data_IF_938607062622
#
_entry.id   IF_938607062622
#
_cell.length_a   1.000
_cell.length_b   1.000
_cell.length_c   1.000
_cell.angle_alpha   90.00
_cell.angle_beta   90.00
_cell.angle_gamma   90.00
#
_symmetry.space_group_name_H-M   'P 1'
#
loop_
_entity.id
_entity.type
_entity.pdbx_description
1 polymer ?
#
# COMPACT_ATOMS: atom_id res chain seq x y z
N UNK A 1 -33.47 -2.82 4.77
CA UNK A 1 -32.17 -3.96 5.50
C UNK A 1 -31.22 -3.46 6.17
N UNK A 2 -31.01 -4.09 7.24
CA UNK A 2 -29.68 -3.31 8.21
C UNK A 2 -28.67 -3.30 7.80
N UNK A 3 -27.30 -2.35 7.36
CA UNK A 3 -26.69 -1.75 7.17
C UNK A 3 -25.49 -2.50 7.60
N UNK A 4 -24.12 -2.40 7.38
CA UNK A 4 -23.03 -2.54 8.44
C UNK A 4 -22.57 -0.84 9.29
N UNK A 5 -23.59 0.31 8.36
CA UNK A 5 -23.58 1.42 8.69
C UNK A 5 -24.33 1.90 10.14
N UNK A 6 -24.88 0.78 11.14
CA UNK A 6 -25.55 0.51 11.90
C UNK A 6 -24.81 -0.12 12.84
N UNK A 7 -23.65 -0.58 12.52
CA UNK A 7 -22.76 -0.93 13.41
C UNK A 7 -21.14 0.03 13.15
N UNK A 8 -20.90 1.12 13.42
CA UNK A 8 -20.10 1.58 13.18
C UNK A 8 -18.97 1.48 14.09
N UNK A 9 -17.53 1.58 13.86
CA UNK A 9 -16.52 1.70 15.01
C UNK A 9 -17.03 2.87 15.97
N UNK A 10 -16.63 2.52 17.34
CA UNK A 10 -17.17 3.17 18.51
C UNK A 10 -16.79 4.85 18.25
N UNK A 11 -15.28 5.08 17.33
CA UNK A 11 -14.17 6.16 17.38
C UNK A 11 -14.71 6.95 16.11
N UNK A 12 -15.51 6.62 15.13
CA UNK A 12 -16.02 6.98 14.19
C UNK A 12 -17.22 7.13 13.68
N UNK A 13 -17.64 8.32 13.54
CA UNK A 13 -19.14 9.00 13.41
C UNK A 13 -19.11 9.17 11.74
N UNK A 14 -20.26 9.28 10.99
CA UNK A 14 -20.78 9.79 9.54
C UNK A 14 -21.69 11.48 9.68
N UNK A 15 -20.81 12.15 9.23
CA UNK A 15 -21.41 13.68 8.94
C UNK A 15 -21.95 13.93 7.52
N UNK A 16 -22.68 14.45 7.15
CA UNK A 16 -22.92 15.21 5.52
C UNK A 16 -21.77 15.95 5.04
N UNK A 17 -21.26 15.44 3.97
CA UNK A 17 -20.56 16.02 3.21
C UNK A 17 -20.89 17.07 1.83
N UNK A 18 -20.79 18.30 1.65
CA UNK A 18 -21.23 19.32 0.47
C UNK A 18 -21.29 18.34 -0.71
N UNK A 19 -20.28 17.82 -1.37
CA UNK A 19 -19.75 17.03 -2.51
C UNK A 19 -19.65 15.44 -2.65
N UNK A 20 -18.67 14.93 -1.54
CA UNK A 20 -19.20 13.30 -1.64
C UNK A 20 -20.49 12.62 -0.96
N UNK A 21 -20.81 11.45 -0.87
CA UNK A 21 -21.39 10.66 0.01
C UNK A 21 -22.15 10.80 1.21
N UNK A 22 -20.95 11.23 2.13
CA UNK A 22 -20.79 11.53 3.46
C UNK A 22 -19.06 11.60 3.76
N UNK A 23 -18.96 12.02 4.88
CA UNK A 23 -17.56 11.86 5.14
C UNK A 23 -17.47 11.15 6.87
N UNK A 24 -16.46 10.36 7.24
CA UNK A 24 -16.17 9.86 8.30
C UNK A 24 -15.57 10.60 9.31
N UNK A 25 -16.20 11.17 10.79
CA UNK A 25 -14.95 11.94 11.44
C UNK A 25 -14.79 11.31 12.84
N UNK A 26 -13.80 11.68 13.01
CA UNK A 26 -12.99 11.31 14.64
C UNK A 26 -13.81 11.76 15.52
N UNK A 27 -14.64 10.84 16.62
CA UNK A 27 -15.75 11.22 17.38
C UNK A 27 -14.64 11.50 19.12
N UNK A 28 -13.57 11.28 18.94
CA UNK A 28 -13.02 11.73 19.87
C UNK A 28 -11.30 11.33 19.54
N UNK A 29 -10.01 12.34 20.22
CA UNK A 29 -8.77 12.04 19.67
C UNK A 29 -8.29 10.84 19.41
N UNK A 30 -7.59 10.46 18.22
CA UNK A 30 -7.13 8.85 17.84
C UNK A 30 -5.53 9.13 18.01
N UNK A 31 -4.88 8.09 18.41
CA UNK A 31 -3.64 8.30 18.59
C UNK A 31 -2.99 7.53 17.31
N UNK A 32 -1.56 8.21 17.00
CA UNK A 32 -1.05 7.45 15.47
C UNK A 32 -0.87 5.66 16.18
N UNK A 33 -1.05 5.03 15.47
CA UNK A 33 -0.98 3.32 14.77
C UNK A 33 -2.46 3.00 15.90
N UNK A 34 -3.51 3.29 15.97
CA UNK A 34 -4.78 3.16 16.13
C UNK A 34 -5.19 2.35 15.23
N UNK A 35 -6.17 1.23 15.20
CA UNK A 35 -6.59 0.81 14.04
C UNK A 35 -8.26 1.39 14.20
N UNK A 36 -8.20 1.91 13.58
CA UNK A 36 -9.89 2.74 13.19
C UNK A 36 -11.05 1.95 12.53
N UNK A 37 -10.95 1.14 11.77
CA UNK A 37 -11.42 -0.08 10.84
C UNK A 37 -10.86 -1.05 10.75
N UNK A 38 -11.41 -2.43 11.31
CA UNK A 38 -11.46 -3.80 10.79
C UNK A 38 -12.12 -4.77 10.46
N UNK A 39 -12.11 -4.84 8.70
CA UNK A 39 -13.29 -5.02 8.47
C UNK A 39 -13.23 -6.55 7.49
N UNK A 40 -13.40 -7.28 7.40
CA UNK A 40 -13.68 -8.28 5.91
C UNK A 40 -13.67 -8.52 5.05
N UNK A 41 -12.92 -8.66 3.88
CA UNK A 41 -13.36 -8.38 2.40
C UNK A 41 -14.78 -9.36 2.27
N UNK A 42 -15.13 -8.71 1.31
CA UNK A 42 -17.09 -9.30 0.56
C UNK A 42 -16.21 -10.24 -0.33
N UNK A 43 -15.42 -9.75 -1.21
CA UNK A 43 -14.34 -10.53 -2.42
C UNK A 43 -13.48 -10.41 -2.30
N UNK A 44 -12.30 -11.52 -2.45
CA UNK A 44 -10.63 -11.14 -2.77
C UNK A 44 -10.64 -11.58 -4.72
N UNK A 45 -9.54 -11.13 -5.19
CA UNK A 45 -9.21 -12.10 -6.53
C UNK A 45 -7.72 -11.76 -6.41
N UNK A 46 -6.98 -12.83 -6.30
CA UNK A 46 -5.42 -13.34 -6.17
C UNK A 46 -4.95 -12.44 -7.90
N UNK A 47 -4.10 -12.36 -7.93
CA UNK A 47 -3.75 -11.20 -9.30
C UNK A 47 -2.97 -12.57 -9.84
N UNK A 48 -2.60 -12.69 -11.04
CA UNK A 48 -2.33 -13.57 -11.92
C UNK A 48 -0.35 -13.89 -11.70
N UNK A 49 0.07 -13.13 -10.97
CA UNK A 49 1.92 -13.34 -10.27
C UNK A 49 1.61 -14.39 -9.12
N UNK A 50 0.45 -14.00 -8.47
CA UNK A 50 0.39 -14.91 -7.32
C UNK A 50 -0.23 -16.34 -7.52
N UNK A 51 -0.69 -16.38 -8.56
CA UNK A 51 -1.44 -17.94 -8.77
C UNK A 51 -0.45 -19.03 -8.47
N UNK A 52 -0.66 -20.27 -8.08
CA UNK A 52 0.17 -21.13 -7.41
C UNK A 52 0.56 -21.06 -6.58
N UNK A 53 1.13 -19.91 -6.17
CA UNK A 53 2.37 -19.54 -4.89
C UNK A 53 1.38 -18.87 -3.68
N UNK A 54 0.28 -18.65 -3.58
CA UNK A 54 -0.63 -17.99 -2.83
C UNK A 54 -2.07 -18.41 -2.57
N UNK A 55 -2.90 -18.83 -1.82
CA UNK A 55 -4.11 -19.28 -1.51
C UNK A 55 -5.28 -18.62 -2.06
N UNK A 56 -5.92 -19.01 -2.91
CA UNK A 56 -7.29 -17.93 -3.86
C UNK A 56 -7.99 -17.77 -2.66
N UNK A 57 -8.31 -17.53 -1.09
CA UNK A 57 -9.26 -17.80 -0.32
C UNK A 57 -8.54 -16.95 1.12
N UNK A 58 -7.24 -17.10 1.60
CA UNK A 58 -7.31 -16.26 2.35
C UNK A 58 -5.67 -15.51 2.35
N UNK A 59 -5.11 -15.30 0.87
CA UNK A 59 -3.81 -15.03 0.23
C UNK A 59 -2.81 -15.63 0.87
N UNK A 60 -2.39 -15.94 1.81
CA UNK A 60 -1.28 -16.99 2.77
C UNK A 60 -0.10 -17.51 1.46
N UNK A 61 1.01 -16.79 1.77
CA UNK A 61 1.79 -17.57 0.72
C UNK A 61 2.08 -19.11 0.94
N UNK A 62 2.93 -19.66 -0.15
CA UNK A 62 3.05 -20.94 -0.19
C UNK A 62 4.60 -20.77 0.99
N UNK A 63 5.35 -20.01 1.04
CA UNK A 63 6.51 -19.93 2.03
C UNK A 63 6.32 -19.93 2.83
N UNK A 64 4.64 -20.02 3.68
CA UNK A 64 4.25 -20.11 5.01
C UNK A 64 3.99 -21.70 5.23
N UNK A 65 5.08 -22.39 5.28
CA UNK A 65 5.52 -23.79 5.46
C UNK A 65 4.09 -24.99 4.69
N UNK A 66 3.27 -24.30 3.69
CA UNK A 66 2.26 -25.07 3.78
C UNK A 66 2.08 -24.98 1.88
N UNK A 67 2.56 -26.35 1.90
CA UNK A 67 2.14 -26.92 -0.03
C UNK A 67 0.67 -26.70 0.03
N UNK A 68 0.52 -25.70 -1.59
CA UNK A 68 -0.66 -25.20 -1.96
C UNK A 68 -1.48 -26.57 -2.42
N UNK A 69 -3.13 -27.07 -2.32
CA UNK A 69 -3.75 -28.00 -3.08
C UNK A 69 -4.30 -27.14 -3.93
N UNK A 70 -4.07 -27.64 -5.49
CA UNK A 70 -5.09 -27.09 -6.92
C UNK A 70 -6.21 -27.70 -7.32
N UNK A 71 -6.93 -27.15 -7.17
CA UNK A 71 -8.64 -27.16 -7.46
C UNK A 71 -8.72 -28.24 -8.34
N UNK A 72 -9.59 -29.21 -7.98
CA UNK A 72 -9.54 -30.89 -9.12
C UNK A 72 -10.36 -30.67 -10.41
N UNK A 73 -11.53 -29.51 -10.26
CA UNK A 73 -12.67 -28.79 -10.65
C UNK A 73 -11.85 -28.23 -12.12
N UNK A 74 -11.15 -26.56 -11.55
CA UNK A 74 -11.20 -25.60 -12.58
C UNK A 74 -9.48 -25.40 -13.05
N UNK A 75 -8.73 -26.33 -12.24
CA UNK A 75 -7.18 -25.93 -11.95
C UNK A 75 -6.34 -24.68 -12.55
N UNK A 76 -7.34 -24.16 -12.04
CA UNK A 76 -6.89 -22.42 -12.14
C UNK A 76 -6.81 -21.78 -10.46
N UNK A 77 -7.45 -22.75 -9.25
CA UNK A 77 -7.23 -22.10 -7.84
C UNK A 77 -6.58 -23.01 -7.03
N UNK A 78 -5.99 -22.35 -6.04
CA UNK A 78 -4.80 -22.97 -5.04
C UNK A 78 -5.41 -22.75 -3.72
N UNK A 79 -5.47 -23.80 -2.37
CA UNK A 79 -6.10 -23.76 -1.41
C UNK A 79 -4.67 -23.67 0.06
N UNK A 80 -4.58 -23.60 0.38
CA UNK A 80 -3.90 -24.14 1.66
C UNK A 80 -4.11 -25.80 2.02
N UNK A 81 -5.53 -25.84 2.24
CA UNK A 81 -6.12 -27.19 2.15
C UNK A 81 -7.25 -27.32 2.24
N UNK A 82 -8.11 -28.12 2.81
CA UNK A 82 -9.63 -28.56 2.47
C UNK A 82 -10.07 -27.50 2.79
N UNK A 83 -9.83 -27.06 4.49
CA UNK A 83 -10.48 -25.87 4.75
C UNK A 83 -11.02 -24.82 4.37
N UNK A 84 -9.61 -23.82 3.74
CA UNK A 84 -10.03 -22.64 2.84
C UNK A 84 -10.79 -23.24 1.65
N UNK A 85 -10.58 -24.51 0.93
CA UNK A 85 -11.52 -24.59 -0.38
C UNK A 85 -12.62 -24.78 0.15
N UNK A 86 -13.01 -25.58 1.17
CA UNK A 86 -14.30 -25.29 2.11
C UNK A 86 -14.84 -24.22 2.18
N UNK A 87 -14.09 -23.41 3.24
CA UNK A 87 -14.85 -22.16 2.81
C UNK A 87 -15.41 -21.18 1.74
N UNK A 88 -14.45 -21.32 0.63
CA UNK A 88 -14.57 -20.85 -0.66
C UNK A 88 -15.53 -21.57 -1.60
N UNK A 89 -16.02 -22.90 -0.87
CA UNK A 89 -16.64 -23.56 -2.24
C UNK A 89 -18.45 -23.07 -2.58
N UNK A 90 -18.75 -22.10 -1.60
CA UNK A 90 -19.86 -21.46 -1.29
C UNK A 90 -19.93 -20.95 -3.13
N UNK A 91 -19.30 -19.81 -2.94
CA UNK A 91 -18.88 -19.17 -4.35
C UNK A 91 -18.25 -19.82 -5.42
N UNK A 92 -17.01 -20.14 -4.91
CA UNK A 92 -16.41 -20.95 -6.65
C UNK A 92 -17.10 -22.05 -7.14
N UNK A 93 -17.85 -22.73 -6.36
CA UNK A 93 -18.18 -24.04 -7.30
C UNK A 93 -19.60 -23.35 -8.25
N UNK A 94 -19.60 -22.52 -8.64
CA UNK A 94 -20.22 -21.31 -9.38
C UNK A 94 -19.67 -21.19 -10.75
N UNK A 95 -18.24 -20.59 -10.69
CA UNK A 95 -18.11 -20.34 -11.41
C UNK A 95 -16.34 -21.41 -12.20
N UNK A 96 -16.24 -22.34 -11.01
CA UNK A 96 -15.69 -23.14 -11.13
C UNK A 96 -15.41 -23.96 -12.50
N UNK A 97 -16.77 -24.62 -13.28
CA UNK A 97 -16.43 -25.73 -13.92
C UNK A 97 -16.24 -24.74 -15.69
N UNK A 98 -16.49 -23.47 -15.46
CA UNK A 98 -16.98 -22.70 -16.83
C UNK A 98 -15.47 -21.27 -16.82
N UNK A 99 -14.70 -21.80 -15.74
CA UNK A 99 -13.88 -20.76 -15.76
C UNK A 99 -12.66 -20.76 -17.15
N UNK A 100 -12.40 -21.80 -17.37
CA UNK A 100 -11.37 -22.74 -18.16
C UNK A 100 -11.95 -22.41 -19.51
N UNK A 101 -12.95 -22.14 -20.30
CA UNK A 101 -13.47 -21.53 -21.34
C UNK A 101 -13.69 -20.48 -21.52
N UNK A 102 -14.44 -19.81 -20.21
CA UNK A 102 -14.39 -18.30 -20.52
C UNK A 102 -13.12 -17.45 -20.18
N UNK A 103 -11.87 -17.88 -19.67
CA UNK A 103 -11.29 -17.37 -19.74
C UNK A 103 -10.38 -17.80 -21.20
N UNK A 104 -10.74 -18.71 -21.99
CA UNK A 104 -10.35 -19.30 -23.14
C UNK A 104 -11.07 -18.63 -24.33
N UNK A 105 -12.14 -17.42 -23.97
CA UNK A 105 -13.27 -16.82 -24.83
C UNK A 105 -12.63 -15.97 -25.77
N UNK A 106 -12.69 -15.68 -27.11
CA UNK A 106 -12.39 -14.73 -27.45
C UNK A 106 -13.01 -12.92 -27.12
N UNK A 107 -14.13 -13.08 -26.65
CA UNK A 107 -14.44 -11.89 -25.83
C UNK A 107 -14.04 -11.57 -24.72
N UNK A 108 -12.98 -12.38 -23.90
CA UNK A 108 -12.30 -12.17 -22.73
C UNK A 108 -11.10 -12.11 -23.05
N UNK A 109 -10.43 -12.55 -24.21
CA UNK A 109 -8.77 -12.57 -24.79
C UNK A 109 -8.73 -11.31 -25.69
N UNK A 110 -9.86 -10.66 -26.01
CA UNK A 110 -9.81 -9.10 -26.46
C UNK A 110 -9.88 -8.28 -25.42
N UNK A 111 -9.94 -8.70 -24.37
CA UNK A 111 -9.79 -7.23 -23.18
C UNK A 111 -8.50 -7.08 -23.05
N UNK A 112 -8.50 -5.86 -22.16
CA UNK A 112 -7.54 -5.45 -21.54
C UNK A 112 -6.93 -5.95 -20.28
N UNK A 113 -5.63 -6.03 -19.86
CA UNK A 113 -5.10 -6.55 -18.64
C UNK A 113 -6.05 -6.02 -17.54
N UNK A 114 -6.48 -4.32 -17.19
CA UNK A 114 -7.22 -3.95 -15.93
C UNK A 114 -8.82 -4.28 -16.26
N UNK A 115 -9.23 -4.38 -17.54
CA UNK A 115 -10.35 -5.40 -17.58
C UNK A 115 -10.86 -6.61 -17.40
N UNK A 116 -9.28 -7.40 -18.10
CA UNK A 116 -9.82 -8.87 -17.62
C UNK A 116 -9.89 -8.76 -16.09
N UNK A 117 -9.40 -8.39 -15.09
CA UNK A 117 -9.16 -8.57 -13.90
C UNK A 117 -10.21 -7.74 -13.31
N UNK A 118 -11.24 -6.68 -14.09
CA UNK A 118 -12.54 -6.86 -13.08
C UNK A 118 -13.21 -7.77 -13.91
N UNK A 119 -13.70 -8.16 -14.99
CA UNK A 119 -14.29 -9.11 -14.86
C UNK A 119 -14.08 -10.58 -14.26
N UNK A 120 -12.89 -10.48 -14.08
CA UNK A 120 -12.96 -11.63 -12.50
C UNK A 120 -13.45 -11.39 -11.15
N UNK A 121 -12.89 -10.31 -10.70
CA UNK A 121 -13.24 -9.70 -9.74
C UNK A 121 -15.19 -9.67 -9.99
N UNK A 122 -15.72 -9.15 -10.88
CA UNK A 122 -17.29 -9.21 -10.83
C UNK A 122 -17.93 -10.77 -11.21
N UNK A 123 -17.16 -11.70 -11.66
CA UNK A 123 -17.48 -12.77 -11.56
C UNK A 123 -17.24 -13.37 -9.93
N UNK A 124 -16.26 -13.00 -9.42
CA UNK A 124 -16.30 -13.41 -7.52
C UNK A 124 -17.73 -12.87 -6.88
N UNK A 125 -17.81 -11.12 -7.50
CA UNK A 125 -18.66 -10.84 -6.51
C UNK A 125 -20.14 -11.23 -6.91
N UNK A 126 -20.80 -11.53 -8.09
CA UNK A 126 -21.83 -12.39 -8.60
C UNK A 126 -22.03 -13.57 -7.27
N UNK A 127 -20.81 -14.44 -7.96
CA UNK A 127 -20.92 -15.77 -7.09
C UNK A 127 -20.77 -15.79 -6.03
N UNK A 128 -20.45 -14.31 -5.07
CA UNK A 128 -20.43 -14.25 -3.49
C UNK A 128 -22.00 -13.69 -3.30
N UNK A 129 -22.81 -12.87 -3.80
CA UNK A 129 -24.07 -12.65 -3.60
C UNK A 129 -25.16 -13.95 -4.19
N UNK A 130 -24.89 -13.90 -4.80
CA UNK A 130 -25.89 -15.51 -5.39
C UNK A 130 -25.57 -16.96 -4.33
N UNK A 131 -24.54 -17.23 -3.15
CA UNK A 131 -24.66 -17.96 -2.83
C UNK A 131 -25.61 -18.35 -1.40
N UNK A 132 -26.33 -19.16 -1.24
CA UNK A 132 -27.14 -19.39 -1.22
C UNK A 132 -27.11 -18.88 0.71
N UNK A 133 -26.10 -18.73 1.16
CA UNK A 133 -25.96 -18.70 2.71
C UNK A 133 -25.76 -17.08 2.42
N UNK A 134 -26.66 -16.37 2.87
CA UNK A 134 -27.05 -15.03 3.14
C UNK A 134 -26.92 -14.44 4.54
N UNK A 135 -25.70 -15.21 5.23
CA UNK A 135 -25.98 -14.54 6.65
C UNK A 135 -26.28 -13.39 7.10
N UNK A 136 -26.40 -12.66 8.25
CA UNK A 136 -27.04 -11.57 8.23
C UNK A 136 -25.45 -10.75 7.72
N UNK A 137 -24.59 -11.18 8.15
CA UNK A 137 -22.98 -10.30 8.09
C UNK A 137 -22.98 -10.09 6.05
N UNK A 138 -23.41 -10.93 5.50
CA UNK A 138 -23.36 -10.58 4.26
C UNK A 138 -24.63 -9.96 3.79
N UNK A 139 -25.77 -9.76 4.26
CA UNK A 139 -26.58 -9.08 3.79
C UNK A 139 -26.43 -7.46 4.09
N UNK A 140 -25.38 -7.76 5.14
CA UNK A 140 -25.27 -6.03 5.65
C UNK A 140 -24.14 -5.32 4.73
N UNK A 141 -23.37 -5.88 4.74
CA UNK A 141 -22.21 -5.81 3.32
C UNK A 141 -22.85 -5.61 2.10
N UNK A 142 -23.14 -6.35 1.44
CA UNK A 142 -24.34 -6.39 0.27
C UNK A 142 -25.12 -5.10 0.65
N UNK A 143 -26.23 -4.54 1.39
CA UNK A 143 -26.53 -3.39 1.58
C UNK A 143 -25.94 -2.75 1.58
N UNK A 144 -24.84 -1.88 2.11
CA UNK A 144 -23.25 -1.36 2.14
C UNK A 144 -22.93 -1.26 0.94
N UNK A 145 -22.70 -2.24 -0.04
CA UNK A 145 -22.26 -1.81 -1.33
C UNK A 145 -22.90 -1.25 -1.76
N UNK A 146 -24.20 -1.71 -1.68
CA UNK A 146 -25.36 -1.24 -2.98
C UNK A 146 -25.46 0.24 -2.59
N UNK A 147 -25.43 1.18 -1.25
CA UNK A 147 -25.29 2.52 -0.91
C UNK A 147 -24.00 2.78 -1.55
N UNK A 148 -23.04 2.50 -1.79
CA UNK A 148 -21.63 3.18 -3.10
C UNK A 148 -22.22 3.99 -3.92
N UNK A 149 -21.86 5.12 -4.40
CA UNK A 149 -22.00 5.87 -5.44
C UNK A 149 -21.41 4.83 -6.79
N UNK A 150 -22.01 4.77 -7.96
CA UNK A 150 -21.97 4.63 -9.17
C UNK A 150 -20.28 5.26 -9.91
N UNK A 151 -19.78 4.22 -10.10
CA UNK A 151 -18.60 5.58 -11.14
C UNK A 151 -19.26 6.36 -11.84
N UNK A 152 -17.94 7.83 -12.28
CA UNK A 152 -18.76 8.23 -13.35
C UNK A 152 -18.80 7.62 -14.61
N UNK A 153 -18.01 6.69 -14.92
CA UNK A 153 -17.87 5.88 -16.53
C UNK A 153 -19.44 4.88 -16.65
N UNK A 154 -20.22 5.70 -17.32
CA UNK A 154 -21.25 4.58 -18.40
C UNK A 154 -20.62 3.53 -19.35
N UNK A 155 -19.49 2.59 -18.96
CA UNK A 155 -18.67 2.12 -20.03
C UNK A 155 -20.17 0.46 -20.00
N UNK A 156 -19.93 -0.26 -20.60
CA UNK A 156 -20.49 -2.03 -20.88
C UNK A 156 -19.74 -2.36 -19.83
N UNK A 157 -20.46 -3.19 -18.68
CA UNK A 157 -20.00 -3.86 -18.32
C UNK A 157 -18.95 -4.78 -18.65
N UNK A 158 -17.51 -5.19 -17.99
CA UNK A 158 -16.70 -5.86 -18.25
C UNK A 158 -17.59 -7.51 -18.39
N UNK A 159 -17.14 -8.44 -19.62
CA UNK A 159 -18.22 -9.53 -19.60
C UNK A 159 -17.78 -10.20 -18.32
N UNK A 160 -19.21 -10.96 -17.01
CA UNK A 160 -18.19 -11.89 -16.25
C UNK A 160 -18.71 -13.23 -16.55
N UNK A 161 -18.00 -14.29 -15.98
CA UNK A 161 -18.13 -15.98 -16.19
C UNK A 161 -19.73 -15.64 -16.18
N UNK A 162 -20.21 -16.49 -17.30
CA UNK A 162 -21.63 -16.78 -16.95
C UNK A 162 -22.12 -17.84 -15.87
N UNK A 163 -22.76 -17.41 -14.76
CA UNK A 163 -23.60 -18.63 -14.07
C UNK A 163 -25.02 -18.72 -14.28
N UNK A 164 -25.53 -19.70 -13.14
CA UNK A 164 -26.85 -20.07 -12.82
C UNK A 164 -26.76 -18.83 -12.07
N UNK A 165 -27.98 -17.87 -11.90
CA UNK A 165 -28.25 -16.77 -10.36
C UNK A 165 -29.50 -16.13 -10.94
N UNK A 166 -29.86 -16.20 -9.77
CA UNK A 166 -31.87 -15.57 -10.01
C UNK A 166 -31.93 -14.79 -10.69
N UNK A 167 -33.14 -14.12 -11.08
CA UNK A 167 -33.76 -13.09 -12.43
C UNK A 167 -33.57 -11.89 -11.58
N UNK A 168 -33.35 -11.82 -11.00
CA UNK A 168 -33.33 -10.33 -9.35
C UNK A 168 -31.91 -10.12 -9.52
N UNK A 169 -31.33 -11.23 -9.22
CA UNK A 169 -29.53 -10.89 -9.41
C UNK A 169 -29.28 -10.35 -10.57
N UNK A 170 -29.37 -11.08 -11.90
CA UNK A 170 -29.94 -10.73 -13.42
C UNK A 170 -30.05 -9.47 -13.62
N UNK A 171 -31.28 -8.75 -13.13
CA UNK A 171 -31.68 -7.12 -12.89
C UNK A 171 -31.35 -6.46 -12.76
N UNK A 172 -29.99 -7.09 -11.18
CA UNK A 172 -29.37 -5.72 -10.88
C UNK A 172 -28.03 -5.80 -10.87
N UNK A 173 -27.27 -6.50 -12.01
CA UNK A 173 -25.87 -6.66 -12.29
C UNK A 173 -25.46 -5.12 -12.54
N UNK A 174 -25.77 -4.40 -13.78
CA UNK A 174 -25.48 -2.77 -13.84
C UNK A 174 -25.33 -1.95 -12.81
N UNK A 175 -26.11 -2.14 -11.84
CA UNK A 175 -26.24 -1.18 -10.41
C UNK A 175 -25.02 -2.41 -9.47
N UNK A 176 -24.16 -3.30 -9.62
CA UNK A 176 -23.35 -3.56 -9.09
C UNK A 176 -22.08 -3.46 -9.86
N UNK A 177 -21.81 -3.46 -11.03
CA UNK A 177 -20.67 -2.86 -11.98
C UNK A 177 -20.43 -1.86 -12.02
N UNK A 178 -21.78 -0.76 -11.94
CA UNK A 178 -21.36 0.31 -12.05
C UNK A 178 -20.75 1.23 -10.59
N UNK A 179 -20.70 0.40 -9.63
CA UNK A 179 -20.12 0.47 -8.40
C UNK A 179 -18.61 0.12 -8.25
N UNK A 180 -18.62 -1.29 -8.80
CA UNK A 180 -17.24 -1.63 -7.96
C UNK A 180 -15.96 -1.62 -8.82
N UNK A 181 -16.10 -0.48 -10.03
CA UNK A 181 -14.81 -0.31 -10.40
C UNK A 181 -14.33 0.73 -9.88
N UNK A 182 -14.85 1.66 -9.03
CA UNK A 182 -14.34 3.07 -8.08
C UNK A 182 -14.38 2.86 -6.73
N UNK A 183 -14.76 1.27 -6.02
CA UNK A 183 -15.07 0.82 -4.79
C UNK A 183 -13.85 0.05 -4.52
N UNK A 184 -13.42 -0.52 -5.25
CA UNK A 184 -12.15 -2.11 -5.15
C UNK A 184 -11.16 -1.48 -4.58
N UNK A 185 -10.54 -2.28 -3.81
CA UNK A 185 -8.83 -1.83 -3.33
C UNK A 185 -7.75 -2.70 -3.52
N UNK A 186 -6.37 -2.09 -4.10
CA UNK A 186 -5.42 -3.14 -3.98
C UNK A 186 -5.12 -3.65 -2.45
N UNK A 187 -4.68 -4.42 -2.57
CA UNK A 187 -4.46 -6.11 -2.00
C UNK A 187 -2.98 -6.02 -1.49
N UNK A 188 -2.59 -5.48 -0.42
CA UNK A 188 -1.02 -5.92 -0.81
C UNK A 188 -0.41 -7.08 0.61
N UNK A 189 0.90 -7.32 0.55
CA UNK A 189 1.27 -7.65 1.35
C UNK A 189 2.87 -6.83 1.49
N UNK A 190 3.62 -7.38 2.44
CA UNK A 190 4.51 -6.12 2.22
C UNK A 190 4.87 -4.94 1.70
N UNK A 191 3.52 -4.54 1.31
CA UNK A 191 3.17 -3.22 1.24
C UNK A 191 3.72 -3.50 -0.98
N UNK A 192 3.67 -4.72 -1.75
CA UNK A 192 3.67 -5.44 -2.58
C UNK A 192 2.24 -5.56 -2.88
N UNK A 193 1.45 -5.04 -4.22
CA UNK A 193 0.55 -5.32 -4.51
C UNK A 193 0.19 -6.51 -4.92
N UNK A 194 -0.80 -7.61 -4.20
CA UNK A 194 -0.58 -9.13 -4.86
C UNK A 194 -2.37 -9.15 -5.08
N UNK A 195 -3.52 -8.66 -4.25
CA UNK A 195 -4.90 -9.28 -5.15
C UNK A 195 -5.39 -7.90 -5.15
N UNK A 196 -6.83 -7.83 -5.76
CA UNK A 196 -7.87 -6.78 -5.70
C UNK A 196 -8.97 -7.46 -4.40
N UNK A 197 -9.78 -6.60 -3.83
CA UNK A 197 -10.55 -7.33 -2.69
C UNK A 197 -11.73 -5.83 -2.92
N UNK A 198 -12.52 -6.29 -2.31
CA UNK A 198 -14.03 -5.65 -2.23
C UNK A 198 -14.68 -5.01 -0.92
N UNK A 199 -14.20 -4.06 0.06
CA UNK A 199 -14.53 -3.85 1.55
C UNK A 199 -15.62 -2.72 1.67
N UNK A 200 -16.85 -2.99 1.57
CA UNK A 200 -17.69 -2.28 1.99
C UNK A 200 -17.63 -1.06 2.77
N UNK A 201 -17.40 -1.34 3.49
CA UNK A 201 -17.46 -0.56 4.78
C UNK A 201 -16.76 0.43 4.73
N UNK A 202 -15.30 0.20 4.29
CA UNK A 202 -14.19 0.87 4.21
C UNK A 202 -14.00 2.08 3.01
N UNK A 203 -14.98 1.67 2.02
CA UNK A 203 -15.49 2.30 0.51
C UNK A 203 -16.86 3.31 1.05
N UNK A 204 -17.18 2.69 1.74
CA UNK A 204 -18.23 3.74 2.24
C UNK A 204 -18.32 4.89 3.36
N UNK A 205 -16.75 4.70 4.39
CA UNK A 205 -16.54 5.74 5.00
C UNK A 205 -15.36 6.32 4.95
N UNK A 206 -14.65 6.06 4.31
CA UNK A 206 -13.18 6.96 4.26
C UNK A 206 -13.24 7.78 3.13
N UNK A 207 -13.41 8.89 2.95
CA UNK A 207 -12.98 9.66 1.75
C UNK A 207 -11.53 9.85 0.91
N UNK A 208 -11.11 10.96 0.02
CA UNK A 208 -9.60 10.65 -0.47
C UNK A 208 -8.96 11.74 -0.10
N UNK A 209 -7.67 11.79 0.52
CA UNK A 209 -6.72 12.89 0.63
C UNK A 209 -5.23 12.59 -0.14
N UNK A 210 -4.64 13.19 -0.84
CA UNK A 210 -3.40 12.94 -1.44
C UNK A 210 -2.32 13.21 0.26
N UNK A 211 -2.69 13.95 1.07
CA UNK A 211 -2.19 13.58 2.12
C UNK A 211 -3.20 13.26 3.57
N UNK A 212 -2.97 12.03 3.17
CA UNK A 212 -4.10 11.09 4.14
C UNK A 212 -3.44 11.17 5.72
N UNK A 213 -4.70 11.02 6.52
CA UNK A 213 -3.93 11.14 8.04
C UNK A 213 -4.19 9.49 8.41
N UNK A 214 -4.71 8.25 7.93
CA UNK A 214 -5.06 7.38 7.93
C UNK A 214 -4.46 6.20 6.82
N UNK A 215 -4.28 5.16 6.77
CA UNK A 215 -3.73 4.14 5.19
C UNK A 215 -4.44 3.16 6.18
N UNK A 216 -4.54 2.15 4.86
CA UNK A 216 -4.97 0.56 4.81
C UNK A 216 -3.93 -0.32 4.91
N UNK A 217 -4.29 -1.09 5.67
CA UNK A 217 -3.11 -2.24 5.90
C UNK A 217 -4.13 -4.13 5.62
N UNK A 218 -3.47 -4.97 5.13
CA UNK A 218 -3.88 -6.30 4.74
C UNK A 218 -3.70 -7.23 6.15
N UNK A 219 -4.71 -8.09 6.84
CA UNK A 219 -4.23 -8.96 7.91
C UNK A 219 -4.52 -10.46 6.77
N UNK A 220 -3.43 -11.16 6.94
CA UNK A 220 -3.70 -12.00 5.93
C UNK A 220 -3.49 -13.20 6.99
N UNK A 221 -4.33 -14.34 7.83
CA UNK A 221 -4.38 -15.60 8.19
C UNK A 221 -4.62 -16.82 7.28
N UNK A 222 -4.12 -17.66 7.90
CA UNK A 222 -4.53 -19.13 7.24
C UNK A 222 -6.04 -19.32 7.94
N UNK A 223 -6.83 -19.83 6.56
CA UNK A 223 -8.13 -20.14 7.02
C UNK A 223 -9.12 -19.17 7.63
N UNK A 224 -8.68 -18.03 7.35
CA UNK A 224 -9.65 -16.72 7.81
C UNK A 224 -10.05 -15.62 5.99
N UNK A 225 -10.70 -15.27 6.17
CA UNK A 225 -11.38 -14.27 4.95
C UNK A 225 -9.82 -13.01 5.41
N UNK A 226 -9.38 -12.43 4.47
CA UNK A 226 -8.52 -11.31 4.25
C UNK A 226 -9.56 -10.22 4.88
N UNK A 227 -9.07 -9.47 6.00
CA UNK A 227 -8.87 -8.26 6.58
C UNK A 227 -8.41 -7.18 6.39
N UNK A 228 -9.05 -5.56 5.98
CA UNK A 228 -8.74 -4.81 6.04
C UNK A 228 -8.43 -4.16 7.40
N UNK A 229 -7.82 -3.47 7.79
CA UNK A 229 -7.64 -2.46 8.78
C UNK A 229 -6.81 -0.83 8.41
N UNK A 230 -7.84 0.05 8.91
CA UNK A 230 -7.43 1.53 8.89
C UNK A 230 -6.90 1.73 9.99
N UNK A 231 -5.78 1.99 9.96
CA UNK A 231 -4.76 2.85 10.53
C UNK A 231 -4.43 4.00 10.57
N UNK A 232 -4.69 4.96 12.21
CA UNK A 232 -4.17 5.93 11.80
C UNK A 232 -2.56 6.48 11.86
N UNK A 233 -2.12 7.86 10.95
CA UNK A 233 -0.79 8.08 10.80
C UNK A 233 -0.22 8.59 11.58
N UNK A 234 -1.44 9.79 12.12
CA UNK A 234 -0.87 10.67 12.84
C UNK A 234 -1.75 10.80 13.77
N UNK A 235 -1.64 11.88 15.15
CA UNK A 235 -2.65 12.25 15.65
C UNK A 235 -3.93 12.55 15.02
N UNK A 236 -4.91 12.67 14.97
CA UNK A 236 -6.74 12.44 14.42
C UNK A 236 -7.49 13.21 15.73
N UNK A 237 -7.68 14.66 15.61
CA UNK A 237 -8.02 15.53 16.52
C UNK A 237 -9.81 14.66 16.76
N UNK A 238 -10.56 14.99 17.47
CA UNK A 238 -12.12 14.56 17.68
C UNK A 238 -12.53 15.76 16.42
N UNK A 239 -13.55 15.38 16.11
CA UNK A 239 -14.35 16.11 14.63
C UNK A 239 -13.64 16.30 13.54
N UNK A 240 -11.97 15.57 13.52
CA UNK A 240 -11.14 15.68 11.96
C UNK A 240 -11.58 14.74 11.41
N UNK A 241 -11.99 15.04 10.22
CA UNK A 241 -12.50 14.10 8.90
C UNK A 241 -10.72 12.62 8.77
N UNK A 242 -11.94 11.67 8.87
CA UNK A 242 -10.44 10.72 8.18
C UNK A 242 -11.01 10.33 7.16
N UNK A 243 -9.22 10.74 6.18
CA UNK A 243 -9.26 10.24 5.00
C UNK A 243 -8.03 9.15 4.94
N UNK A 244 -7.99 8.18 3.65
CA UNK A 244 -6.90 7.26 3.66
C UNK A 244 -6.56 7.95 1.42
N UNK A 245 -5.70 7.56 1.47
CA UNK A 245 -5.15 8.05 -0.22
C UNK A 245 -6.21 6.42 -0.85
N UNK A 246 -6.71 7.19 -2.46
CA UNK A 246 -7.25 6.23 -3.24
C UNK A 246 -5.85 6.15 -4.34
N UNK A 247 -4.99 6.59 -4.23
CA UNK A 247 -4.16 6.85 -5.67
C UNK A 247 -2.50 7.06 -4.35
N UNK A 248 -1.37 6.89 -5.45
CA UNK A 248 -0.15 7.32 -4.42
C UNK A 248 -0.11 8.57 -4.55
N UNK A 249 -0.30 9.37 -3.79
CA UNK A 249 0.24 10.33 -3.71
C UNK A 249 1.59 11.15 -3.94
N UNK A 250 2.35 10.60 -4.83
CA UNK A 250 3.54 10.74 -5.33
C UNK A 250 3.53 10.95 -7.32
N UNK A 251 2.01 10.14 -7.37
CA UNK A 251 1.80 10.39 -8.61
C UNK A 251 0.84 11.78 -8.94
N UNK A 252 2.25 12.92 -8.79
CA UNK A 252 1.81 14.25 -8.67
C UNK A 252 1.07 14.81 -10.03
N UNK A 253 1.25 14.97 -10.92
CA UNK A 253 0.88 15.03 -12.29
C UNK A 253 -0.42 14.30 -12.68
N UNK A 254 -0.19 12.63 -12.28
CA UNK A 254 -1.75 11.93 -12.96
C UNK A 254 -2.47 12.11 -11.71
N UNK A 255 -2.72 12.14 -10.63
CA UNK A 255 -3.34 11.48 -9.64
C UNK A 255 -4.95 12.41 -9.93
N UNK A 256 -4.96 13.71 -10.01
CA UNK A 256 -5.87 14.61 -10.87
C UNK A 256 -6.97 13.96 -11.56
N UNK A 257 -6.25 13.44 -12.71
CA UNK A 257 -6.57 12.62 -13.57
C UNK A 257 -7.14 11.18 -13.04
N UNK A 258 -6.91 10.70 -12.38
CA UNK A 258 -6.90 9.48 -11.77
C UNK A 258 -7.98 9.73 -11.35
N UNK A 259 -7.99 10.64 -10.29
CA UNK A 259 -9.33 10.90 -9.32
C UNK A 259 -10.73 11.00 -9.89
N UNK A 260 -10.53 12.19 -11.25
CA UNK A 260 -11.64 12.91 -12.15
C UNK A 260 -12.03 11.44 -12.52
N UNK A 261 -11.38 10.26 -13.79
CA UNK A 261 -11.93 9.48 -14.41
C UNK A 261 -12.31 8.60 -14.02
N UNK A 262 -11.75 8.28 -12.44
CA UNK A 262 -11.86 6.57 -11.72
C UNK A 262 -13.26 7.32 -10.79
N UNK A 263 -12.75 8.10 -10.06
CA UNK A 263 -14.06 8.53 -9.13
C UNK A 263 -14.74 9.72 -9.16
N UNK A 264 -14.65 10.35 -10.50
CA UNK A 264 -15.85 11.31 -10.75
C UNK A 264 -15.43 12.55 -9.64
N UNK A 265 -14.25 12.81 -9.24
CA UNK A 265 -14.00 14.06 -8.29
C UNK A 265 -12.59 14.86 -9.11
N UNK A 266 -12.75 15.80 -8.74
CA UNK A 266 -11.16 16.67 -8.58
C UNK A 266 -10.92 17.06 -7.23
N UNK A 267 -9.78 16.52 -6.59
CA UNK A 267 -9.14 16.71 -4.82
C UNK A 267 -9.04 18.00 -5.05
N UNK A 268 -9.39 18.47 -3.76
CA UNK A 268 -9.14 20.09 -3.28
C UNK A 268 -8.40 19.97 -1.64
N UNK A 269 -7.48 18.48 -1.48
CA UNK A 269 -6.54 18.76 -0.40
C UNK A 269 -5.41 19.68 -0.55
N UNK A 270 -4.68 20.45 0.93
CA UNK A 270 -4.01 21.27 0.51
C UNK A 270 -2.95 20.64 -0.15
N UNK A 271 -2.35 19.29 -0.37
CA UNK A 271 -1.53 19.06 -1.48
C UNK A 271 -1.88 20.02 -2.87
N UNK A 272 -2.93 19.25 -3.21
CA UNK A 272 -3.60 19.17 -4.86
C UNK A 272 -3.92 21.18 -4.98
N UNK A 273 -4.52 22.02 -4.25
CA UNK A 273 -4.56 23.09 -3.83
C UNK A 273 -3.29 23.72 -4.20
N UNK A 274 -2.11 23.50 -3.45
CA UNK A 274 -1.06 23.88 -3.51
C UNK A 274 -0.07 23.58 -5.05
N UNK A 275 -0.17 22.42 -6.03
CA UNK A 275 0.14 22.37 -7.22
C UNK A 275 -0.68 22.93 -8.04
N UNK A 276 -1.99 23.17 -8.16
CA UNK A 276 -2.74 23.75 -9.05
C UNK A 276 -2.52 25.16 -8.47
N UNK A 277 -1.67 26.21 -7.74
CA UNK A 277 -1.22 27.37 -7.89
C UNK A 277 -0.18 27.76 -8.69
N UNK A 278 0.55 26.10 -8.73
CA UNK A 278 2.36 26.41 -9.54
C UNK A 278 1.52 26.32 -10.99
N UNK A 279 0.57 25.66 -11.12
CA UNK A 279 0.23 25.39 -12.97
C UNK A 279 1.51 24.60 -13.44
N UNK A 280 1.64 24.55 -14.13
CA UNK A 280 2.41 23.82 -15.41
C UNK A 280 3.61 23.77 -14.60
N UNK A 281 4.38 22.61 -13.97
CA UNK A 281 5.26 22.21 -13.74
C UNK A 281 6.64 22.11 -14.28
N UNK A 282 7.36 22.95 -13.90
CA UNK A 282 8.91 23.45 -14.74
C UNK A 282 9.34 22.13 -15.27
N UNK A 283 9.98 22.09 -16.50
CA UNK A 283 10.70 20.78 -16.62
C UNK A 283 11.90 20.54 -16.40
N UNK A 284 12.63 19.36 -15.89
CA UNK A 284 13.49 19.07 -15.58
C UNK A 284 15.10 19.22 -16.04
N UNK A 285 15.74 19.57 -15.70
CA UNK A 285 17.41 20.12 -15.95
C UNK A 285 17.83 18.58 -17.15
N UNK A 286 18.46 19.11 -17.93
CA UNK A 286 18.91 18.30 -19.06
C UNK A 286 20.26 17.68 -18.76
N UNK A 287 21.37 18.27 -17.68
CA UNK A 287 22.77 17.98 -17.54
C UNK A 287 22.56 17.31 -16.13
N UNK A 288 23.73 16.39 -16.29
CA UNK A 288 24.10 15.73 -15.30
C UNK A 288 24.37 16.60 -14.12
N UNK A 289 25.21 17.67 -13.95
CA UNK A 289 25.36 18.73 -13.25
C UNK A 289 24.71 19.68 -12.48
N UNK A 290 23.38 19.98 -13.46
CA UNK A 290 22.39 20.52 -13.14
C UNK A 290 21.14 19.54 -11.92
N UNK A 291 21.57 18.40 -12.56
CA UNK A 291 20.49 17.29 -11.83
C UNK A 291 21.05 17.23 -10.79
N UNK A 292 22.40 17.25 -10.22
CA UNK A 292 23.16 16.82 -9.17
C UNK A 292 23.03 18.08 -8.14
N UNK A 293 22.75 19.29 -8.71
CA UNK A 293 22.46 20.34 -7.95
C UNK A 293 21.60 20.89 -7.73
N UNK A 294 19.94 20.20 -8.32
CA UNK A 294 18.58 19.83 -8.34
C UNK A 294 18.91 19.35 -6.86
N UNK A 295 19.41 18.00 -6.59
CA UNK A 295 19.25 16.66 -5.71
C UNK A 295 19.81 17.40 -4.39
N UNK A 296 20.82 18.24 -4.72
CA UNK A 296 21.80 18.69 -3.66
C UNK A 296 20.87 20.05 -2.91
N UNK A 297 19.56 20.89 -3.83
CA UNK A 297 19.31 21.85 -3.47
C UNK A 297 18.08 21.37 -2.55
N UNK A 298 17.39 20.27 -2.98
CA UNK A 298 16.23 19.65 -2.50
C UNK A 298 16.71 18.88 -1.42
N UNK A 299 17.89 18.46 -1.15
CA UNK A 299 18.39 17.82 0.14
C UNK A 299 18.41 18.35 1.04
N UNK A 300 18.74 19.92 1.04
CA UNK A 300 19.40 21.00 1.61
C UNK A 300 17.77 21.62 2.68
N UNK A 301 17.19 21.68 1.45
CA UNK A 301 15.40 22.57 1.69
C UNK A 301 14.52 21.31 2.56
N UNK A 302 15.08 20.12 2.43
CA UNK A 302 14.05 19.13 3.34
C UNK A 302 14.60 18.64 4.54
N UNK A 303 16.49 19.09 4.84
CA UNK A 303 17.15 18.15 5.25
C UNK A 303 18.39 19.58 5.91
N UNK A 304 17.74 20.78 6.47
CA UNK A 304 19.01 21.72 6.39
C UNK A 304 20.20 21.79 7.62
N UNK A 305 19.90 20.54 8.30
CA UNK A 305 20.74 20.04 9.40
C UNK A 305 22.30 19.91 8.56
N UNK A 306 21.71 19.02 7.56
CA UNK A 306 22.24 17.89 6.99
C UNK A 306 21.84 16.52 8.16
N UNK A 307 21.79 16.15 8.97
CA UNK A 307 21.87 15.13 10.12
C UNK A 307 20.01 14.77 9.88
N UNK A 308 20.01 13.50 9.49
CA UNK A 308 17.91 13.33 10.28
C UNK A 308 17.80 12.47 11.09
N UNK A 309 16.80 13.28 11.61
CA UNK A 309 16.79 13.58 13.47
C UNK A 309 14.71 12.69 13.40
N UNK A 310 14.93 12.54 14.78
CA UNK A 310 13.32 12.64 14.35
C UNK A 310 11.99 14.03 14.30
N UNK A 311 13.22 15.27 14.50
CA UNK A 311 12.70 16.11 14.31
C UNK A 311 11.87 16.43 12.83
N UNK A 312 13.02 15.87 12.16
CA UNK A 312 12.82 15.53 10.53
C UNK A 312 11.88 14.93 10.06
N UNK A 313 11.69 14.11 10.86
CA UNK A 313 10.33 13.48 10.34
C UNK A 313 8.78 13.93 10.91
N UNK A 314 8.63 14.86 11.87
CA UNK A 314 7.93 15.55 13.08
C UNK A 314 7.21 16.66 12.16
N UNK A 315 7.79 16.75 11.15
CA UNK A 315 7.49 18.28 10.58
C UNK A 315 6.51 18.37 9.46
N UNK A 316 6.07 17.25 9.01
CA UNK A 316 4.81 16.64 8.50
C UNK A 316 5.73 17.20 6.61
N UNK A 317 4.78 17.09 5.88
CA UNK A 317 4.37 17.66 4.58
C UNK A 317 5.33 18.82 3.92
N UNK A 318 6.25 19.36 3.79
CA UNK A 318 7.23 20.60 3.39
C UNK A 318 6.38 21.21 2.35
N UNK A 319 5.32 20.51 1.32
CA UNK A 319 4.75 21.04 -0.08
C UNK A 319 4.89 22.38 0.04
N UNK A 320 3.56 23.08 0.37
CA UNK A 320 2.86 23.92 0.72
C UNK A 320 3.85 25.02 1.15
N UNK A 321 5.38 24.76 1.18
CA UNK A 321 6.32 26.21 1.23
C UNK A 321 7.57 25.70 0.37
N UNK A 322 7.40 24.87 -0.44
CA UNK A 322 8.51 24.15 -1.37
C UNK A 322 8.85 25.77 -2.25
N UNK A 323 9.85 26.16 -2.13
CA UNK A 323 10.25 27.38 -2.86
C UNK A 323 10.53 27.09 -4.55
N UNK A 324 9.84 28.19 -5.44
CA UNK A 324 9.76 28.66 -7.13
C UNK A 324 11.16 27.48 -7.83
N UNK A 325 12.28 27.59 -7.44
CA UNK A 325 13.16 27.46 -8.11
C UNK A 325 13.78 25.87 -7.69
N UNK A 326 12.83 24.91 -6.69
CA UNK A 326 12.15 23.46 -6.41
C UNK A 326 11.13 22.92 -7.28
N UNK A 327 9.99 23.98 -8.14
CA UNK A 327 9.20 23.23 -8.37
C UNK A 327 9.10 22.59 -9.46
N UNK A 328 10.03 22.04 -10.68
CA UNK A 328 10.81 21.35 -11.23
C UNK A 328 10.79 19.34 -10.76
N UNK A 329 10.93 19.60 -9.36
CA UNK A 329 11.11 18.45 -8.76
C UNK A 329 9.82 17.58 -8.37
N UNK A 330 8.90 18.66 -8.58
CA UNK A 330 7.17 17.85 -8.83
C UNK A 330 7.22 17.37 -9.65
N UNK A 331 7.87 17.13 -11.12
CA UNK A 331 7.60 16.38 -12.21
C UNK A 331 8.12 14.91 -12.09
N UNK A 332 6.96 13.93 -12.34
CA UNK A 332 7.18 12.48 -11.72
C UNK A 332 8.38 11.88 -12.82
N UNK A 333 8.52 12.03 -13.54
CA UNK A 333 10.15 11.90 -13.77
C UNK A 333 11.19 11.80 -12.78
N UNK A 334 10.95 12.53 -11.66
CA UNK A 334 12.08 13.20 -11.27
C UNK A 334 12.54 11.88 -10.06
N UNK A 335 11.27 11.60 -9.57
CA UNK A 335 11.19 10.73 -8.62
C UNK A 335 11.76 9.41 -8.98
N UNK A 336 10.92 8.96 -10.07
CA UNK A 336 11.76 7.78 -11.02
C UNK A 336 12.72 7.56 -11.11
N UNK A 337 13.78 8.32 -11.60
CA UNK A 337 14.89 8.91 -11.76
C UNK A 337 15.86 8.91 -10.40
N UNK A 338 15.25 9.09 -9.80
CA UNK A 338 16.24 9.00 -8.22
C UNK A 338 15.80 7.58 -7.84
N UNK A 339 14.52 6.94 -7.35
CA UNK A 339 14.54 5.51 -6.99
C UNK A 339 15.32 4.46 -8.07
N UNK A 340 15.05 4.61 -9.09
CA UNK A 340 15.48 3.85 -10.66
C UNK A 340 17.19 3.81 -10.08
N UNK A 341 17.86 4.93 -10.02
CA UNK A 341 19.60 5.34 -9.49
C UNK A 341 19.74 4.61 -8.23
N UNK A 342 19.02 4.70 -7.30
CA UNK A 342 18.89 4.14 -6.20
C UNK A 342 18.78 2.84 -6.16
N UNK A 343 18.11 2.13 -6.50
CA UNK A 343 17.79 0.66 -6.97
C UNK A 343 18.89 -0.05 -7.33
N UNK A 344 19.56 0.46 -8.57
CA UNK A 344 20.58 0.22 -9.14
C UNK A 344 22.03 0.06 -8.73
N UNK A 345 22.14 1.03 -8.05
CA UNK A 345 23.12 1.54 -7.45
C UNK A 345 23.38 0.53 -5.80
N UNK A 346 22.12 0.53 -4.93
CA UNK A 346 22.26 -0.58 -4.28
C UNK A 346 22.93 -1.48 -4.23
N UNK A 347 22.37 -2.10 -5.56
CA UNK A 347 22.50 -3.50 -5.51
C UNK A 347 24.03 -3.83 -6.29
N UNK A 348 24.58 -3.07 -7.16
CA UNK A 348 25.71 -2.93 -7.74
C UNK A 348 26.82 -2.78 -6.70
N UNK A 349 26.76 -1.95 -5.95
CA UNK A 349 27.75 -1.69 -4.65
C UNK A 349 28.10 -0.59 -4.56
N UNK A 350 27.53 0.05 -5.47
CA UNK A 350 28.09 1.55 -5.47
C UNK A 350 27.25 2.27 -4.61
N UNK A 351 27.54 1.63 -2.93
CA UNK A 351 27.16 2.32 -2.38
C UNK A 351 27.00 4.19 -1.71
N UNK A 352 28.03 4.47 -1.97
CA UNK A 352 28.09 6.17 -1.84
C UNK A 352 27.40 7.01 -3.02
N UNK A 353 27.19 6.32 -3.85
CA UNK A 353 25.60 6.75 -5.10
C UNK A 353 24.72 6.31 -4.20
N UNK A 354 24.39 5.50 -3.80
CA UNK A 354 23.16 5.20 -3.40
C UNK A 354 22.55 5.47 -1.94
N UNK A 355 23.45 5.71 -1.22
CA UNK A 355 23.00 6.66 0.45
C UNK A 355 23.20 8.04 -0.07
N UNK A 356 23.92 8.67 -1.49
CA UNK A 356 23.13 9.58 -1.78
C UNK A 356 22.19 10.42 -2.53
N UNK A 357 21.50 9.42 -3.41
CA UNK A 357 20.63 9.66 -4.04
C UNK A 357 19.53 8.84 -3.47
N UNK A 358 19.74 8.18 -2.38
CA UNK A 358 18.71 7.49 -1.04
C UNK A 358 17.98 9.23 -0.16
N UNK A 359 19.22 9.67 0.12
CA UNK A 359 18.71 11.34 0.55
C UNK A 359 17.92 11.81 -0.13
N UNK A 360 18.01 11.92 -1.38
CA UNK A 360 17.12 12.94 -2.26
C UNK A 360 15.75 11.70 -2.64
N UNK A 361 15.55 10.61 -3.01
CA UNK A 361 14.27 9.95 -2.68
C UNK A 361 13.73 10.18 -0.85
N UNK A 362 14.22 9.97 -0.19
CA UNK A 362 13.77 10.47 1.41
C UNK A 362 13.51 11.88 1.24
N UNK A 363 13.70 13.27 0.92
CA UNK A 363 13.66 13.91 0.61
C UNK A 363 12.21 14.35 -0.08
N UNK A 364 11.83 13.94 -1.14
CA UNK A 364 10.92 13.83 -2.13
C UNK A 364 9.92 13.22 -1.10
N UNK A 365 10.02 12.00 -0.83
CA UNK A 365 9.10 11.52 0.83
C UNK A 365 8.39 12.50 1.65
N UNK A 366 9.52 13.30 2.20
CA UNK A 366 9.31 14.37 3.60
C UNK A 366 8.04 15.38 2.65
N UNK A 367 8.72 15.44 1.67
CA UNK A 367 7.98 16.84 0.51
C UNK A 367 6.34 15.83 0.27
N UNK A 368 6.26 14.61 -0.63
CA UNK A 368 4.87 14.09 -0.51
C UNK A 368 3.97 13.71 -0.12
N UNK A 369 4.51 13.24 1.19
CA UNK A 369 3.80 11.86 1.78
C UNK A 369 3.72 12.49 3.26
N UNK A 370 2.70 12.27 3.98
CA UNK A 370 2.09 12.51 5.85
C UNK A 370 3.31 12.03 6.52
N UNK A 371 3.13 12.45 7.80
CA UNK A 371 4.31 11.88 8.37
C UNK A 371 3.50 10.36 8.60
N UNK A 372 4.85 9.14 9.00
CA UNK A 372 4.55 7.86 9.18
C UNK A 372 3.85 7.39 7.82
N UNK A 373 3.67 8.13 6.79
CA UNK A 373 3.10 7.23 5.91
C UNK A 373 4.15 6.24 5.27
N UNK A 374 3.80 4.95 5.29
CA UNK A 374 4.69 3.47 5.44
C UNK A 374 6.07 3.58 4.26
N UNK A 375 5.67 4.25 3.36
CA UNK A 375 6.63 4.69 2.15
C UNK A 375 8.22 4.89 2.90
N UNK A 376 7.60 5.67 3.43
CA UNK A 376 8.75 6.18 4.35
C UNK A 376 9.86 5.95 5.06
N UNK A 377 8.93 4.66 5.74
CA UNK A 377 9.30 3.71 6.50
C UNK A 377 10.52 2.55 5.65
N UNK A 378 9.83 2.13 5.04
CA UNK A 378 10.36 1.35 3.71
C UNK A 378 11.73 1.45 3.19
N UNK A 379 11.47 3.11 2.37
CA UNK A 379 12.82 3.80 1.69
C UNK A 379 14.26 3.68 2.98
N UNK A 380 14.00 3.89 4.58
CA UNK A 380 14.79 4.01 5.46
C UNK A 380 15.28 2.89 5.54
N UNK A 381 14.18 1.56 5.65
CA UNK A 381 14.92 0.44 5.55
C UNK A 381 15.69 0.11 4.58
N UNK A 382 15.25 0.12 3.50
CA UNK A 382 16.59 0.00 2.51
C UNK A 382 17.64 0.70 2.45
N UNK A 383 17.22 2.22 2.85
CA UNK A 383 18.76 2.77 3.11
C UNK A 383 19.12 2.16 4.54
N UNK A 384 19.17 1.87 5.30
CA UNK A 384 19.72 0.72 6.94
C UNK A 384 20.34 0.12 5.97
N UNK A 385 19.72 -0.83 5.62
CA UNK A 385 20.39 -2.09 4.54
C UNK A 385 21.69 -1.31 3.65
N UNK A 386 21.42 -0.48 3.15
CA UNK A 386 22.44 -0.40 1.76
C UNK A 386 23.76 0.87 3.10
N UNK A 387 23.57 0.82 4.02
CA UNK A 387 24.73 1.90 4.79
C UNK A 387 24.84 0.30 5.31
N UNK A 388 24.64 -0.52 5.62
CA UNK A 388 25.38 -1.99 6.44
C UNK A 388 25.76 -2.14 5.60
N UNK A 389 25.49 -2.76 4.03
CA UNK A 389 26.08 -3.21 2.83
C UNK A 389 27.15 -2.82 2.94
N UNK A 390 27.91 -1.13 2.66
CA UNK A 390 28.35 -0.73 2.45
C UNK A 390 29.75 -0.41 3.75
N UNK A 391 29.34 -1.36 4.87
CA UNK A 391 30.36 -1.63 6.29
C UNK A 391 30.40 -2.53 6.14
N UNK A 392 30.05 -3.57 5.34
CA UNK A 392 30.15 -4.91 4.84
C UNK A 392 31.29 -5.28 3.91
N UNK A 393 31.34 -4.23 2.66
CA UNK A 393 31.69 -4.15 1.48
C UNK A 393 33.63 -3.41 1.69
N UNK A 394 33.30 -2.55 2.94
CA UNK A 394 34.58 -1.69 3.51
C UNK A 394 35.40 -2.77 4.28
N UNK A 395 34.73 -3.70 5.21
CA UNK A 395 35.54 -4.82 5.62
C UNK A 395 36.76 -5.65 4.96
N UNK A 396 35.54 -5.81 3.64
CA UNK A 396 36.00 -6.69 2.75
C UNK A 396 37.45 -6.57 2.10
N UNK A 397 37.30 -5.13 1.27
CA UNK A 397 38.48 -4.51 1.19
C UNK A 397 39.95 -4.11 2.00
N UNK A 398 40.05 -4.28 3.28
CA UNK A 398 40.85 -4.29 4.41
C UNK A 398 40.94 -2.79 4.02
N UNK A 399 40.39 -1.54 3.58
CA UNK A 399 40.61 -0.01 4.13
C UNK A 399 40.23 0.43 5.47
N UNK A 400 41.26 0.54 5.98
CA UNK A 400 41.67 1.00 7.69
C UNK A 400 40.68 2.31 7.65
N UNK A 401 39.88 2.66 7.48
CA UNK A 401 39.60 4.04 7.30
C UNK A 401 37.84 3.87 8.19
N UNK A 402 38.56 3.70 9.94
CA UNK A 402 38.33 3.51 10.90
C UNK A 402 36.84 4.79 11.00
N UNK A 403 37.10 6.00 10.50
CA UNK A 403 35.74 6.89 10.83
C UNK A 403 35.26 6.84 10.02
N UNK A 404 35.44 6.30 8.47
CA UNK A 404 34.50 6.03 7.22
C UNK A 404 33.45 5.12 7.56
N UNK A 405 34.18 4.26 8.64
CA UNK A 405 33.14 2.92 8.64
C UNK A 405 32.05 3.57 9.79
N UNK A 406 32.64 4.08 10.55
CA UNK A 406 32.15 4.63 11.96
C UNK A 406 30.75 5.50 11.66
N UNK A 407 31.30 6.13 10.78
CA UNK A 407 29.91 7.50 10.21
C UNK A 407 28.90 6.64 9.23
N UNK A 408 29.13 5.33 8.82
CA UNK A 408 28.31 4.30 8.14
C UNK A 408 27.58 3.74 8.85
N UNK A 409 27.97 2.99 9.98
CA UNK A 409 27.31 2.00 11.31
C UNK A 409 26.27 3.84 11.90
N UNK A 410 26.66 5.09 12.18
CA UNK A 410 25.46 5.64 12.98
C UNK A 410 24.73 5.85 12.16
N UNK A 411 25.33 5.83 10.30
CA UNK A 411 23.74 6.59 9.74
C UNK A 411 22.64 5.28 9.47
N UNK A 412 23.56 4.03 9.22
CA UNK A 412 22.37 2.57 9.46
C UNK A 412 21.68 2.23 10.56
N UNK A 413 22.24 2.93 11.63
CA UNK A 413 21.41 2.85 12.99
C UNK A 413 20.27 4.40 12.91
N UNK A 414 20.46 5.16 12.85
CA UNK A 414 19.74 6.05 12.12
C UNK A 414 18.38 5.78 11.19
N UNK A 415 18.80 5.12 10.48
CA UNK A 415 17.98 4.82 9.12
C UNK A 415 17.01 3.37 10.27
N UNK A 416 17.58 2.83 10.80
CA UNK A 416 16.85 1.84 11.15
C UNK A 416 15.67 2.05 12.10
N UNK A 417 16.39 2.93 13.06
CA UNK A 417 15.45 3.32 14.11
C UNK A 417 14.51 4.95 13.70
N UNK A 418 14.55 5.32 12.40
CA UNK A 418 13.19 6.35 12.03
C UNK A 418 12.48 5.53 10.72
N UNK A 419 13.26 4.59 10.35
CA UNK A 419 11.94 3.31 9.83
C UNK A 419 11.25 2.40 11.40
N UNK A 420 11.74 2.19 11.82
CA UNK A 420 11.42 1.46 13.22
C UNK A 420 10.07 2.43 14.01
N UNK A 421 10.20 3.33 13.88
CA UNK A 421 9.28 4.30 14.15
C UNK A 421 8.28 4.50 13.11
N UNK A 422 8.28 4.55 12.20
CA UNK A 422 7.43 4.78 11.32
C UNK A 422 6.29 3.48 11.06
N UNK A 423 7.27 2.30 10.83
CA UNK A 423 6.51 1.09 10.45
C UNK A 423 5.98 0.43 11.92
N UNK A 424 6.46 0.76 12.57
CA UNK A 424 5.45 0.43 13.98
C UNK A 424 4.48 0.70 14.13
N UNK A 425 4.40 2.29 13.73
CA UNK A 425 2.82 2.67 13.41
C UNK A 425 2.09 2.73 12.71
N UNK A 426 2.85 2.25 11.49
CA UNK A 426 1.59 1.56 10.48
C UNK A 426 1.62 -0.20 10.81
N UNK A 427 2.06 -0.73 11.68
CA UNK A 427 2.59 -1.72 12.52
C UNK A 427 2.08 -3.11 10.94
N UNK A 428 2.24 -4.02 11.54
CA UNK A 428 2.58 -5.70 10.90
C UNK A 428 1.07 -5.63 9.54
N UNK A 429 1.54 -5.94 8.58
CA UNK A 429 1.11 -6.40 7.15
C UNK A 429 1.22 -7.70 6.37
N UNK A 430 0.59 -8.07 6.21
CA UNK A 430 0.53 -9.24 4.92
C UNK A 430 0.77 -10.87 5.51
N UNK A 431 1.72 -11.41 4.69
CA UNK A 431 2.31 -12.84 5.09
C UNK A 431 3.41 -12.23 6.27
N UNK A 432 3.75 -13.68 7.54
CA UNK A 432 4.84 -13.07 8.30
C UNK A 432 5.82 -13.28 6.95
N UNK A 433 6.99 -12.32 7.76
CA UNK A 433 8.20 -12.25 6.99
C UNK A 433 8.42 -10.78 6.50
N UNK A 434 7.45 -9.88 6.95
CA UNK A 434 7.63 -8.76 6.32
C UNK A 434 8.55 -7.54 6.71
N UNK A 435 8.25 -6.15 6.63
CA UNK A 435 9.52 -5.02 7.10
C UNK A 435 10.01 -5.22 8.29
N UNK A 436 8.49 -5.66 9.57
CA UNK A 436 8.99 -5.35 11.23
C UNK A 436 10.44 -6.64 11.39
N UNK A 437 9.65 -8.10 11.02
CA UNK A 437 10.99 -8.83 10.97
C UNK A 437 12.30 -8.34 10.34
N UNK A 438 12.66 -7.62 9.25
CA UNK A 438 13.53 -7.27 8.42
C UNK A 438 14.41 -6.19 9.25
N UNK A 439 13.55 -5.37 9.98
CA UNK A 439 13.64 -4.18 11.20
C UNK A 439 14.73 -5.15 12.35
N UNK A 440 14.43 -5.97 12.94
CA UNK A 440 14.52 -6.54 14.11
C UNK A 440 16.07 -7.75 13.63
N UNK A 441 16.10 -8.17 12.18
CA UNK A 441 17.07 -8.59 11.51
C UNK A 441 18.40 -7.76 11.35
N UNK A 442 17.99 -6.93 10.93
CA UNK A 442 19.07 -5.66 11.21
C UNK A 442 19.38 -5.30 12.21
N UNK A 443 18.20 -4.49 13.26
CA UNK A 443 19.21 -4.08 14.59
C UNK A 443 19.80 -5.00 15.60
N UNK A 444 19.68 -6.26 15.31
CA UNK A 444 20.66 -7.74 15.90
C UNK A 444 21.85 -7.58 14.98
N UNK A 445 22.15 -7.09 13.91
CA UNK A 445 23.14 -7.76 13.11
C UNK A 445 24.32 -6.20 13.97
N UNK A 446 23.80 -4.98 13.38
CA UNK A 446 23.82 -3.89 14.34
C UNK A 446 24.89 -3.75 15.41
N UNK A 447 23.80 -4.57 16.23
CA UNK A 447 24.46 -4.73 17.92
C UNK A 447 25.07 -5.92 18.05
N UNK A 448 25.36 -6.77 17.43
CA UNK A 448 27.05 -7.29 17.19
C UNK A 448 27.91 -7.04 16.99
N UNK A 449 27.81 -6.18 16.09
CA UNK A 449 29.07 -5.45 15.16
C UNK A 449 29.59 -4.75 16.38
N UNK A 450 28.58 -3.90 16.97
CA UNK A 450 29.06 -3.10 18.31
C UNK A 450 29.81 -3.43 19.48
N UNK A 451 29.19 -4.86 19.83
CA UNK A 451 29.42 -5.63 20.49
C UNK A 451 30.95 -6.47 20.24
N UNK A 452 31.40 -6.42 19.19
CA UNK A 452 32.62 -7.22 18.62
C UNK A 452 33.65 -5.91 18.32
N UNK A 453 33.30 -4.94 18.37
CA UNK A 453 34.43 -3.55 18.36
C UNK A 453 34.46 -2.63 20.38
N UNK A 454 33.89 -3.45 20.99
CA UNK A 454 34.34 -3.03 22.64
C UNK A 454 35.65 -3.52 22.96
N UNK A 455 36.80 -3.13 23.26
CA UNK A 455 37.74 -4.02 23.66
C UNK A 455 37.78 -4.29 25.42
N UNK A 456 37.10 -5.81 25.51
CA UNK A 456 37.90 -6.74 26.22
C UNK A 456 38.12 -8.08 26.03
N UNK A 457 39.47 -8.55 26.54
CA UNK A 457 40.50 -9.47 26.89
C UNK A 457 40.00 -10.36 26.64
N UNK A 458 40.31 -11.88 26.28
CA UNK A 458 40.66 -13.47 25.93
C UNK A 458 39.56 -13.97 24.55
N UNK A 459 40.49 -14.39 24.38
CA UNK A 459 40.67 -15.48 22.96
C UNK A 459 39.49 -16.35 23.46
N UNK A 460 39.01 -17.06 22.25
CA UNK A 460 37.99 -17.75 22.10
C UNK A 460 38.19 -19.22 22.59
N UNK A 461 39.22 -19.58 22.88
CA UNK A 461 39.50 -20.67 23.77
C UNK A 461 40.09 -20.92 25.03
N UNK A 462 39.25 -21.27 25.74
CA UNK A 462 38.72 -21.52 27.11
C UNK A 462 37.80 -21.70 27.82
N UNK A 463 36.88 -23.09 27.65
CA UNK A 463 36.19 -23.10 28.41
C UNK A 463 34.81 -22.86 27.76
#
# INVERSE_FOLDING_TARGET
MPSSLDELPAHVRLESHPTACNKAVAVSNVSPGSVILDVPSMVVLLLPSGKGHRCDFCLCSEASTVRLARCAGCASYWYCGTQCQSLHWGSHKKYCKRLASFTASADFQCLEEHEKLAALLHTHLIAEISSNVLCDARAKQLSTFMSLLPGPQHGSPPIACPMSVSVEVHQSLEALFSRSGNNNFAVHSHLTTIAHGIFPLASRLFNHSCLPNAAARYVIRQGQPVHMEVVALRQINASEEICISYVDPALIESRQQITHFTYGFSCTCPSCNFINTIGAIPPLPVSEAALADLDNALQRFCIPSGDIDDHTLLAGSALQVLPKNLHCVLHEGYLSRLTDTFSESSHEGSYRVALNVGLSVFAMYLLIYPTNYPQIGMHLLEMAKTAWNAVIAADHDNEQDVPAKTSLLKRAQIYLDLSSKIIKVFGSEGDPGGPLEELAVLENLLREDERSQLPVRKAWYDQ
#
